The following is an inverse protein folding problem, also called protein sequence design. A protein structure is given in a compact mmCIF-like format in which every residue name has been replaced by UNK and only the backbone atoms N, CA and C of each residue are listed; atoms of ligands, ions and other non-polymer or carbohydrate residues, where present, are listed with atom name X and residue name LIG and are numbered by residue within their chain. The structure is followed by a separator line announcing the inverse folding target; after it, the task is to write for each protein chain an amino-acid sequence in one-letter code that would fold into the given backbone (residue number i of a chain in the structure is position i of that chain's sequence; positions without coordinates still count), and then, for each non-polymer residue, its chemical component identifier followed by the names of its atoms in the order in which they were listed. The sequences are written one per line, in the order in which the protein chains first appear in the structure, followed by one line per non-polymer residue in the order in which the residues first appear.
data_IF_644183128884
#
_entry.id   IF_644183128884
#
_cell.length_a   1.000
_cell.length_b   1.000
_cell.length_c   1.000
_cell.angle_alpha   90.00
_cell.angle_beta   90.00
_cell.angle_gamma   90.00
#
_symmetry.space_group_name_H-M   'P 1'
#
loop_
_entity.id
_entity.type
_entity.pdbx_description
1 polymer ?
#
# COMPACT_ATOMS: atom_id res chain seq x y z
N UNK A 1 -8.57 -9.45 25.06
CA UNK A 1 -8.12 -7.84 25.24
C UNK A 1 -7.92 -7.07 23.94
N UNK A 2 -8.82 -5.44 23.62
CA UNK A 2 -8.65 -4.88 22.33
C UNK A 2 -7.80 -4.96 21.93
N UNK A 3 -7.98 -5.57 20.34
CA UNK A 3 -6.62 -5.28 19.76
C UNK A 3 -6.56 -3.89 19.32
N UNK A 4 -6.05 -3.40 19.54
CA UNK A 4 -5.77 -1.87 19.11
C UNK A 4 -4.22 -1.77 18.52
N UNK A 5 -3.32 -2.75 18.18
CA UNK A 5 -2.30 -2.73 17.70
C UNK A 5 -2.43 -2.50 15.79
N UNK A 6 -3.11 -3.18 15.40
CA UNK A 6 -2.82 -4.04 13.88
C UNK A 6 -3.88 -3.87 12.87
N UNK A 7 -3.91 -3.54 11.99
CA UNK A 7 -4.79 -3.89 10.83
C UNK A 7 -4.06 -4.77 9.97
N UNK A 8 -4.88 -5.87 9.58
CA UNK A 8 -4.09 -6.71 8.54
C UNK A 8 -4.85 -6.96 7.42
N UNK A 9 -4.75 -6.93 5.91
CA UNK A 9 -6.01 -7.08 5.06
C UNK A 9 -5.17 -7.59 3.94
N UNK A 10 -5.97 -7.79 2.77
CA UNK A 10 -4.90 -7.87 1.45
C UNK A 10 -6.01 -7.41 0.32
N UNK A 11 -4.84 -6.68 -0.18
CA UNK A 11 -5.60 -5.81 -1.42
C UNK A 11 -5.11 -6.43 -2.73
N UNK A 12 -5.33 -6.25 -3.72
CA UNK A 12 -5.18 -7.33 -5.25
C UNK A 12 -5.53 -6.02 -6.25
N UNK A 13 -4.25 -5.26 -7.00
CA UNK A 13 -4.59 -4.72 -8.04
C UNK A 13 -4.81 -5.54 -9.47
N UNK A 14 -5.67 -5.20 -10.37
CA UNK A 14 -5.69 -5.73 -11.26
C UNK A 14 -4.63 -5.49 -12.40
N UNK A 15 -4.45 -6.32 -13.59
CA UNK A 15 -3.37 -5.58 -14.45
C UNK A 15 -4.25 -5.12 -15.46
N UNK A 16 -3.90 -3.52 -15.76
CA UNK A 16 -4.11 -2.68 -16.48
C UNK A 16 -4.75 -1.86 -15.99
N UNK A 17 -4.57 -1.84 -14.54
CA UNK A 17 -5.69 -0.59 -13.71
C UNK A 17 -4.63 1.06 -13.85
N UNK A 18 -3.33 0.23 -14.14
CA UNK A 18 -3.02 1.65 -14.76
C UNK A 18 -1.94 2.40 -13.44
N UNK A 19 -1.02 3.44 -13.33
CA UNK A 19 -0.24 3.71 -12.74
C UNK A 19 -1.22 5.49 -12.06
N UNK A 20 -1.92 5.28 -10.77
CA UNK A 20 -2.32 6.42 -10.46
C UNK A 20 -1.48 7.72 -10.60
N UNK A 21 -1.54 8.79 -10.29
CA UNK A 21 -0.81 10.41 -10.07
C UNK A 21 0.02 10.70 -8.94
N UNK A 22 -0.89 10.08 -8.11
CA UNK A 22 -0.70 10.55 -6.87
C UNK A 22 -0.54 9.20 -5.66
N UNK A 23 -0.15 9.14 -4.92
CA UNK A 23 -0.40 8.25 -4.11
C UNK A 23 -1.40 9.03 -3.08
N UNK A 24 -1.78 7.93 -1.76
CA UNK A 24 -2.10 8.38 -0.45
C UNK A 24 -1.31 8.61 1.06
N UNK A 25 -1.90 9.23 1.90
CA UNK A 25 -1.01 9.19 2.96
C UNK A 25 -2.20 8.80 4.38
N UNK A 26 -1.32 8.40 5.24
CA UNK A 26 -2.27 8.52 6.51
C UNK A 26 -0.97 7.93 7.33
N UNK A 27 -1.61 8.05 9.04
CA UNK A 27 -1.29 8.59 9.88
C UNK A 27 0.20 7.24 10.21
N UNK A 28 -0.01 6.20 10.88
CA UNK A 28 0.45 4.74 10.51
C UNK A 28 1.19 4.45 9.71
N UNK A 29 2.66 4.13 10.39
CA UNK A 29 3.57 3.70 9.42
C UNK A 29 3.12 2.30 8.63
N UNK A 30 2.80 1.65 7.83
CA UNK A 30 3.11 0.48 6.95
C UNK A 30 3.28 -0.60 6.48
N UNK A 31 3.37 -2.02 6.44
CA UNK A 31 4.30 -2.65 5.58
C UNK A 31 3.26 -3.75 4.60
N UNK A 32 3.84 -3.69 3.41
CA UNK A 32 3.26 -4.40 2.45
C UNK A 32 4.15 -5.71 2.45
N UNK A 33 3.45 -7.09 2.18
CA UNK A 33 4.33 -7.64 1.73
C UNK A 33 3.76 -8.31 0.54
N UNK A 34 4.59 -9.01 -0.41
CA UNK A 34 4.04 -9.51 -1.90
C UNK A 34 3.34 -10.45 -1.97
N UNK A 35 2.38 -10.80 -2.14
CA UNK A 35 1.99 -12.30 -2.52
C UNK A 35 2.52 -13.12 -3.80
N UNK A 36 2.16 -12.47 -4.30
CA UNK A 36 1.75 -12.90 -6.23
C UNK A 36 1.88 -11.59 -6.90
N UNK A 37 2.44 -11.99 -8.06
CA UNK A 37 2.27 -10.88 -9.08
C UNK A 37 3.56 -9.77 -8.94
N UNK A 38 3.73 -8.89 -9.93
CA UNK A 38 4.81 -8.12 -10.16
C UNK A 38 3.92 -6.28 -10.10
N UNK A 39 4.46 -5.80 -9.38
CA UNK A 39 4.21 -4.13 -9.43
C UNK A 39 5.67 -3.11 -9.12
N UNK A 40 5.07 -2.15 -9.30
CA UNK A 40 6.02 -0.99 -8.30
C UNK A 40 5.05 -0.23 -6.98
N UNK A 41 6.44 0.27 -6.34
CA UNK A 41 5.15 0.77 -5.00
C UNK A 41 6.44 2.47 -5.09
N UNK A 42 5.15 3.52 -5.22
CA UNK A 42 6.19 4.45 -5.08
C UNK A 42 5.83 5.19 -3.36
N UNK A 43 6.76 5.67 -2.89
CA UNK A 43 6.77 5.99 -1.54
C UNK A 43 7.55 7.72 -1.53
N UNK A 44 6.78 8.90 -1.19
CA UNK A 44 7.83 10.22 -1.24
C UNK A 44 7.94 10.09 -2.63
N UNK A 45 7.45 10.17 -3.59
CA UNK A 45 8.33 10.22 -4.77
C UNK A 45 9.35 9.22 -5.28
N UNK A 46 9.74 8.48 -4.78
CA UNK A 46 11.10 7.00 -5.22
C UNK A 46 9.87 5.88 -5.32
N UNK A 47 10.45 5.32 -6.20
CA UNK A 47 9.78 4.18 -6.89
C UNK A 47 10.57 3.14 -6.56
N UNK A 48 9.85 1.82 -6.45
CA UNK A 48 10.39 0.81 -6.04
C UNK A 48 10.14 -0.56 -6.87
N UNK A 49 10.65 -1.34 -7.37
CA UNK A 49 10.03 -2.72 -7.81
C UNK A 49 9.81 -2.95 -6.28
N UNK A 50 8.61 -4.47 -7.03
CA UNK A 50 7.98 -5.35 -6.18
C UNK A 50 8.02 -6.80 -6.87
N UNK A 51 8.01 -8.03 -6.01
CA UNK A 51 7.79 -9.14 -6.46
C UNK A 51 7.13 -9.93 -5.50
N UNK A 52 6.94 -11.23 -5.61
CA UNK A 52 6.59 -11.80 -4.37
C UNK A 52 7.53 -12.54 -3.72
N UNK A 53 6.99 -12.12 -2.49
CA UNK A 53 8.55 -12.25 -1.30
C UNK A 53 9.11 -10.98 -0.67
N UNK A 54 8.69 -9.81 -1.75
CA UNK A 54 9.04 -9.08 -1.12
C UNK A 54 8.63 -8.19 -0.11
N UNK A 55 8.79 -7.41 0.96
CA UNK A 55 8.54 -6.43 2.05
C UNK A 55 8.97 -5.33 1.94
N UNK A 56 7.81 -3.66 2.50
CA UNK A 56 7.48 -2.89 1.96
C UNK A 56 7.59 -2.17 2.94
N UNK A 57 8.58 -1.14 3.93
CA UNK A 57 8.21 -0.47 5.10
C UNK A 57 7.66 1.05 4.12
N UNK A 58 7.01 1.18 5.04
CA UNK A 58 6.28 2.74 4.19
C UNK A 58 5.95 3.66 5.42
N UNK A 59 7.32 4.51 5.50
CA UNK A 59 7.32 5.52 6.86
C UNK A 59 5.73 6.09 7.34
N UNK A 60 5.17 6.45 8.42
CA UNK A 60 4.00 7.22 9.03
C UNK A 60 3.85 8.69 8.13
N UNK A 61 2.59 9.06 7.30
CA UNK A 61 2.48 10.33 6.90
C UNK A 61 3.06 10.18 4.91
N UNK A 62 4.21 9.27 4.80
CA UNK A 62 4.65 9.19 3.50
C UNK A 62 3.47 8.96 2.65
N UNK A 63 3.47 9.46 1.13
CA UNK A 63 2.57 9.57 0.15
C UNK A 63 2.86 8.15 -0.57
N UNK A 64 2.26 7.02 -0.69
CA UNK A 64 2.10 6.44 -1.48
C UNK A 64 1.22 5.19 -2.36
N UNK A 65 1.41 4.80 -3.10
CA UNK A 65 0.79 4.14 -3.97
C UNK A 65 1.54 2.84 -4.36
N UNK A 66 0.93 1.33 -4.45
CA UNK A 66 1.21 0.23 -5.40
C UNK A 66 0.65 0.25 -6.32
N UNK A 67 1.17 -0.37 -7.69
CA UNK A 67 0.68 -0.47 -8.98
C UNK A 67 1.41 -1.63 -9.72
N UNK A 68 0.30 -2.16 -10.57
CA UNK A 68 0.71 -3.39 -11.30
C UNK A 68 1.23 -2.86 -12.71
N UNK A 69 2.16 -3.84 -12.49
CA UNK A 69 3.69 -3.80 -13.43
C UNK A 69 3.29 -4.70 -14.53
N UNK A 70 3.02 -5.99 -13.84
CA UNK A 70 3.29 -7.73 -14.47
C UNK A 70 1.52 -7.72 -15.51
N UNK A 71 1.91 -9.20 -15.88
CA UNK A 71 0.87 -9.71 -16.40
C UNK A 71 -0.31 -10.60 -15.79
N UNK A 72 -0.28 -10.58 -14.29
CA UNK A 72 -1.25 -11.22 -13.51
C UNK A 72 -1.93 -10.43 -12.33
N UNK A 73 -2.85 -10.68 -11.45
CA UNK A 73 -3.07 -9.22 -10.30
C UNK A 73 -1.76 -9.40 -9.55
N UNK A 74 -1.43 -8.02 -8.96
CA UNK A 74 -0.77 -7.85 -7.87
C UNK A 74 -1.28 -8.26 -6.56
N UNK A 75 -0.98 -9.05 -5.93
CA UNK A 75 -2.02 -9.48 -4.61
C UNK A 75 -0.69 -8.89 -3.44
N UNK A 76 -0.90 -8.28 -2.87
CA UNK A 76 -0.55 -8.00 -1.40
C UNK A 76 -1.05 -7.76 0.25
N UNK A 77 -0.19 -8.42 1.11
CA UNK A 77 -0.64 -7.93 2.32
C UNK A 77 -0.18 -6.67 3.03
N UNK A 78 -1.44 -5.89 3.87
CA UNK A 78 -0.84 -4.90 4.16
C UNK A 78 -1.19 -4.82 6.16
N UNK A 79 -0.24 -3.91 6.41
CA UNK A 79 -0.56 -4.06 7.92
C UNK A 79 0.16 -3.11 8.60
N UNK A 80 -0.90 -2.13 9.39
CA UNK A 80 -0.62 -1.06 10.22
C UNK A 80 -0.95 -0.86 11.29
N UNK A 81 -1.00 -0.20 12.05
CA UNK A 81 -0.94 -0.09 13.38
C UNK A 81 -1.96 0.91 13.78
N UNK A 82 -3.62 0.15 14.09
CA UNK A 82 -4.41 1.07 14.25
C UNK A 82 -5.48 0.34 14.88
N UNK A 83 -6.78 0.62 15.45
CA UNK A 83 -7.54 0.31 16.32
C UNK A 83 -8.39 -0.38 15.09
N UNK A 84 -8.87 -0.08 13.79
CA UNK A 84 -9.48 -0.66 12.93
C UNK A 84 -9.85 0.28 11.85
N UNK A 85 -10.14 0.22 10.81
CA UNK A 85 -10.29 0.78 9.41
C UNK A 85 -10.88 2.08 9.83
N UNK A 86 -12.19 2.46 10.87
CA UNK A 86 -12.51 3.89 10.44
C UNK A 86 -11.54 4.56 11.62
N UNK A 87 -10.72 4.19 11.87
CA UNK A 87 -9.68 4.86 12.62
C UNK A 87 -8.58 5.97 11.99
N UNK A 88 -8.95 5.22 10.94
CA UNK A 88 -7.43 5.63 9.92
C UNK A 88 -8.36 6.81 9.09
N UNK A 89 -7.43 8.14 8.78
CA UNK A 89 -7.78 9.23 7.79
C UNK A 89 -6.62 9.12 7.12
N UNK A 90 -7.28 8.96 5.52
CA UNK A 90 -6.96 8.84 4.12
C UNK A 90 -6.99 10.27 3.59
N UNK A 91 -5.61 10.83 3.69
CA UNK A 91 -5.75 12.29 2.92
C UNK A 91 -5.28 12.23 1.33
N UNK A 92 -5.67 12.49 0.65
CA UNK A 92 -5.55 12.01 -1.47
C UNK A 92 -5.37 13.65 -1.62
N UNK A 93 -3.84 14.19 -2.13
CA UNK A 93 -3.60 14.69 -2.34
C UNK A 93 -4.55 15.27 -3.90
N UNK A 94 -4.64 16.51 -3.67
CA UNK A 94 -5.77 17.09 -4.89
C UNK A 94 -4.97 16.89 -6.09
N UNK A 95 -5.84 16.25 -6.98
CA UNK A 95 -5.16 15.67 -8.00
C UNK A 95 -6.01 16.59 -9.39
N UNK A 96 -6.08 17.72 -9.06
CA UNK A 96 -7.07 18.75 -10.27
C UNK A 96 -6.56 20.03 -9.93
#
# INVERSE_FOLDING_TARGET
MPTKEMVVGIAEVPVGAGRPPRGHTHEPAEVYYIISGRGEVMVDGDTFPLAAGDAVWIPANAEHVAYNVGDEPLKLLYVFAKDKFSDITYCFPSET
#
